data_IF_323421002440
#
_entry.id   IF_323421002440
#
_cell.length_a   1.000
_cell.length_b   1.000
_cell.length_c   1.000
_cell.angle_alpha   90.00
_cell.angle_beta   90.00
_cell.angle_gamma   90.00
#
_symmetry.space_group_name_H-M   'P 1'
#
loop_
_entity.id
_entity.type
_entity.pdbx_description
1 polymer ?
#
# COMPACT_ATOMS: atom_id res chain seq x y z
N UNK A 1 14.30 9.51 34.95
CA UNK A 1 13.45 10.55 34.21
C UNK A 1 12.49 9.50 33.27
N UNK A 2 12.01 8.76 33.81
CA UNK A 2 11.26 8.26 33.03
C UNK A 2 9.50 8.18 32.89
N UNK A 3 8.84 9.14 33.87
CA UNK A 3 7.63 10.08 34.28
C UNK A 3 7.20 10.52 32.87
N UNK A 4 8.03 11.23 33.10
CA UNK A 4 7.62 12.16 31.70
C UNK A 4 7.49 11.81 30.24
N UNK A 5 8.31 10.41 29.70
CA UNK A 5 8.56 9.41 28.82
C UNK A 5 6.91 8.83 28.35
N UNK A 6 7.17 8.21 29.82
CA UNK A 6 6.12 7.00 29.92
C UNK A 6 4.22 8.12 30.06
N UNK A 7 4.71 9.38 30.96
CA UNK A 7 3.11 10.48 30.42
C UNK A 7 3.20 10.49 29.05
N UNK A 8 3.96 10.97 28.05
CA UNK A 8 4.20 11.32 26.59
C UNK A 8 3.46 10.22 25.83
N UNK A 9 4.07 8.90 26.03
CA UNK A 9 4.06 7.67 25.35
C UNK A 9 2.19 7.21 25.49
N UNK A 10 1.66 7.43 26.99
CA UNK A 10 0.39 7.65 27.03
C UNK A 10 -0.64 8.49 26.19
N UNK A 11 -0.09 9.78 26.22
CA UNK A 11 -0.81 10.78 25.28
C UNK A 11 -0.75 10.15 24.34
N UNK A 12 0.53 10.15 23.31
CA UNK A 12 0.66 9.72 22.16
C UNK A 12 -0.37 8.52 21.52
N UNK A 13 -0.70 7.39 22.47
CA UNK A 13 -1.46 6.06 22.51
C UNK A 13 -2.96 6.56 22.40
N UNK A 14 -3.36 7.72 22.75
CA UNK A 14 -4.85 8.17 23.16
C UNK A 14 -4.72 8.78 21.99
N UNK A 15 -3.98 9.77 21.33
CA UNK A 15 -4.00 10.41 20.25
C UNK A 15 -4.18 9.82 18.97
N UNK A 16 -3.30 8.58 19.21
CA UNK A 16 -3.33 7.76 18.08
C UNK A 16 -5.06 6.84 18.05
N UNK A 17 -5.56 6.54 18.90
CA UNK A 17 -6.79 5.92 19.39
C UNK A 17 -7.78 7.04 18.51
N UNK A 18 -7.66 8.08 18.87
CA UNK A 18 -8.34 9.23 18.34
C UNK A 18 -8.44 9.30 16.64
N UNK A 19 -7.50 9.28 16.39
CA UNK A 19 -6.87 9.27 15.08
C UNK A 19 -7.47 8.41 14.28
N UNK A 20 -7.38 7.14 14.73
CA UNK A 20 -7.85 5.92 14.24
C UNK A 20 -9.57 5.78 14.29
N UNK A 21 -9.88 5.99 15.35
CA UNK A 21 -11.88 6.13 15.58
C UNK A 21 -11.97 7.18 14.49
N UNK A 22 -11.43 8.83 14.18
CA UNK A 22 -12.07 9.47 12.99
C UNK A 22 -11.48 9.21 11.77
N UNK A 23 -10.64 8.07 11.10
CA UNK A 23 -10.08 7.70 10.24
C UNK A 23 -11.46 6.63 9.62
N UNK A 24 -11.88 6.21 11.06
CA UNK A 24 -13.17 4.93 10.29
C UNK A 24 -14.05 5.73 11.01
N UNK A 25 -14.35 6.16 11.62
CA UNK A 25 -15.84 6.73 11.90
C UNK A 25 -16.49 7.79 11.82
N UNK A 26 -14.90 8.86 11.00
CA UNK A 26 -15.10 10.59 11.64
C UNK A 26 -15.50 11.11 9.73
N UNK A 27 -15.96 11.97 9.84
CA UNK A 27 -16.61 12.48 8.62
C UNK A 27 -15.86 12.64 7.43
N UNK A 28 -15.73 11.47 6.35
CA UNK A 28 -14.76 11.69 5.71
C UNK A 28 -14.04 10.17 5.24
N UNK A 29 -14.66 9.41 6.23
CA UNK A 29 -14.11 8.05 6.47
C UNK A 29 -13.82 7.39 5.45
N UNK A 30 -15.23 7.28 4.78
CA UNK A 30 -15.50 6.30 3.82
C UNK A 30 -14.72 6.80 2.23
N UNK A 31 -14.37 8.33 2.12
CA UNK A 31 -13.59 9.07 1.30
C UNK A 31 -12.19 8.37 1.50
N UNK A 32 -11.52 8.14 2.50
CA UNK A 32 -10.67 7.68 2.85
C UNK A 32 -10.02 6.48 2.78
N UNK A 33 -11.04 5.72 3.14
CA UNK A 33 -11.01 4.46 3.14
C UNK A 33 -11.00 3.82 1.74
N UNK A 34 -11.99 4.45 0.85
CA UNK A 34 -12.07 4.48 -0.89
C UNK A 34 -10.88 5.03 -1.09
N UNK A 35 -10.13 6.28 -1.19
CA UNK A 35 -8.43 6.63 -1.42
C UNK A 35 -7.71 5.41 -1.41
N UNK A 36 -7.80 5.03 0.10
CA UNK A 36 -6.87 3.81 0.48
C UNK A 36 -6.69 2.75 -0.43
N UNK A 37 -7.91 2.05 -0.65
CA UNK A 37 -8.19 0.96 -1.21
C UNK A 37 -8.18 1.46 -2.98
N UNK A 38 -8.30 2.49 -3.31
CA UNK A 38 -8.12 2.14 -4.69
C UNK A 38 -6.52 2.52 -4.84
N UNK A 39 -5.47 3.28 -3.89
CA UNK A 39 -4.36 3.23 -4.25
C UNK A 39 -3.55 2.30 -4.04
N UNK A 40 -4.47 1.24 -3.02
CA UNK A 40 -3.61 -0.22 -2.60
C UNK A 40 -3.85 -1.12 -4.22
N UNK A 41 -4.86 -1.03 -4.96
CA UNK A 41 -5.58 -1.88 -5.90
C UNK A 41 -4.93 -1.66 -7.42
N UNK A 42 -4.69 -0.06 -7.42
CA UNK A 42 -3.53 0.54 -8.33
C UNK A 42 -1.97 -0.37 -8.34
N UNK A 43 -1.65 0.05 -7.39
CA UNK A 43 -0.17 -0.68 -6.51
C UNK A 43 -0.43 -2.14 -7.03
N UNK A 44 -0.99 -2.76 -6.58
CA UNK A 44 -1.11 -4.13 -6.94
C UNK A 44 -1.43 -4.72 -8.42
N UNK A 45 -1.99 -3.73 -9.22
CA UNK A 45 -2.34 -3.51 -10.81
C UNK A 45 -1.13 -3.43 -11.55
N UNK A 46 -0.16 -2.56 -10.76
CA UNK A 46 1.44 -2.32 -11.36
C UNK A 46 1.98 -2.77 -11.24
N UNK A 47 1.83 -3.50 -10.28
CA UNK A 47 2.95 -4.79 -9.55
C UNK A 47 3.04 -6.33 -10.61
N UNK A 48 1.51 -6.46 -10.51
CA UNK A 48 1.14 -7.55 -11.91
C UNK A 48 1.74 -7.27 -13.04
N UNK A 49 0.89 -6.22 -13.64
CA UNK A 49 0.99 -5.89 -15.08
C UNK A 49 3.25 -5.66 -15.29
N UNK A 50 3.41 -4.91 -14.41
CA UNK A 50 5.06 -5.45 -14.19
C UNK A 50 5.62 -6.89 -14.50
N UNK A 51 4.90 -7.91 -13.75
CA UNK A 51 5.62 -9.23 -13.66
C UNK A 51 5.03 -9.69 -14.95
N UNK A 52 4.12 -9.22 -15.37
CA UNK A 52 3.53 -9.92 -16.73
C UNK A 52 4.78 -9.47 -17.79
N UNK A 53 4.70 -8.15 -17.67
CA UNK A 53 5.53 -7.66 -18.59
C UNK A 53 6.72 -8.11 -19.10
N UNK A 54 7.32 -8.36 -18.05
CA UNK A 54 8.88 -9.19 -18.07
C UNK A 54 8.89 -10.70 -18.62
N UNK A 55 7.88 -11.47 -18.07
CA UNK A 55 7.60 -13.12 -18.22
C UNK A 55 6.97 -12.83 -19.96
N UNK A 56 6.01 -11.90 -20.66
CA UNK A 56 6.30 -11.59 -21.94
C UNK A 56 7.36 -11.25 -22.80
N UNK A 57 8.29 -10.76 -22.24
CA UNK A 57 9.48 -10.12 -22.92
C UNK A 57 10.40 -11.31 -22.69
N UNK A 58 10.51 -11.95 -22.18
CA UNK A 58 11.48 -12.88 -21.92
C UNK A 58 11.02 -14.00 -22.65
N UNK A 59 9.83 -14.57 -22.79
CA UNK A 59 9.26 -15.46 -23.40
C UNK A 59 9.38 -14.98 -24.94
N UNK A 60 9.21 -13.87 -25.43
CA UNK A 60 9.37 -13.25 -27.07
C UNK A 60 10.84 -13.15 -27.39
N UNK A 61 11.82 -13.69 -26.50
CA UNK A 61 13.44 -13.13 -26.60
C UNK A 61 13.42 -14.37 -26.67
N UNK A 62 12.81 -15.48 -25.98
CA UNK A 62 13.24 -17.00 -26.12
C UNK A 62 12.44 -17.71 -27.27
N UNK A 63 11.12 -17.14 -27.63
CA UNK A 63 10.86 -17.40 -29.25
C UNK A 63 11.20 -17.00 -30.44
N UNK A 64 11.95 -15.96 -30.55
CA UNK A 64 12.91 -15.41 -31.76
C UNK A 64 13.97 -15.79 -31.74
N UNK A 65 14.72 -15.93 -30.90
CA UNK A 65 16.10 -16.82 -30.86
C UNK A 65 15.93 -18.30 -31.28
N UNK A 66 14.44 -19.08 -31.03
CA UNK A 66 14.63 -20.28 -31.43
C UNK A 66 14.30 -20.01 -33.03
N UNK A 67 13.73 -19.35 -33.42
CA UNK A 67 13.23 -18.93 -34.92
C UNK A 67 14.69 -18.72 -35.94
N UNK A 68 15.94 -17.97 -35.69
CA UNK A 68 16.69 -17.60 -35.89
C UNK A 68 18.35 -18.74 -35.69
N UNK A 69 17.67 -19.89 -35.19
CA UNK A 69 18.43 -21.13 -35.08
C UNK A 69 17.78 -22.32 -36.16
#
# INVERSE_FOLDING_TARGET
MDITKKAKDEIDARLDKIEDFIAKNGIGSKYLQKAKKTHRDVNLALAASSILAVVGIALWFKLKSKEEE
#
